data_IF_395140415286
#
_entry.id   IF_395140415286
#
_cell.length_a   1.000
_cell.length_b   1.000
_cell.length_c   1.000
_cell.angle_alpha   90.00
_cell.angle_beta   90.00
_cell.angle_gamma   90.00
#
_symmetry.space_group_name_H-M   'P 1'
#
loop_
_entity.id
_entity.type
_entity.pdbx_description
1 polymer ?
#
# COMPACT_ATOMS: atom_id res chain seq x y z
N UNK A 1 -6.75 1.22 -17.29
CA UNK A 1 -6.75 1.03 -16.34
C UNK A 1 -7.36 2.48 -15.66
N UNK A 2 -8.34 2.37 -14.90
CA UNK A 2 -9.08 2.79 -13.86
C UNK A 2 -8.14 2.53 -12.69
N UNK A 3 -7.51 3.60 -11.93
CA UNK A 3 -6.79 3.76 -10.80
C UNK A 3 -7.99 4.10 -10.33
N UNK A 4 -8.15 3.14 -8.62
CA UNK A 4 -9.26 3.47 -7.95
C UNK A 4 -9.24 4.73 -7.45
N UNK A 5 -10.41 5.77 -7.27
CA UNK A 5 -9.92 7.19 -6.69
C UNK A 5 -9.85 6.59 -5.00
N UNK A 6 -8.66 6.96 -4.69
CA UNK A 6 -8.20 7.04 -3.09
C UNK A 6 -8.48 8.54 -2.41
N UNK A 7 -8.62 9.25 -3.18
CA UNK A 7 -9.15 10.15 -1.98
C UNK A 7 -10.50 10.83 -1.63
N UNK A 8 -11.28 9.84 -1.64
CA UNK A 8 -12.36 9.64 -1.08
C UNK A 8 -12.43 9.00 0.45
N UNK A 9 -11.16 8.42 0.79
CA UNK A 9 -10.93 7.69 1.45
C UNK A 9 -10.81 8.48 3.17
N UNK A 10 -11.25 8.65 4.30
CA UNK A 10 -10.88 8.78 5.10
C UNK A 10 -10.06 8.62 6.49
N UNK A 11 -9.84 9.25 7.24
CA UNK A 11 -9.15 8.29 8.57
C UNK A 11 -10.46 7.78 9.22
N UNK A 12 -10.17 6.41 9.60
CA UNK A 12 -10.96 5.38 10.80
C UNK A 12 -11.32 4.74 10.00
N UNK A 13 -11.57 4.63 8.54
CA UNK A 13 -11.74 3.76 7.92
C UNK A 13 -11.26 2.39 7.96
N UNK A 14 -12.02 1.20 7.82
CA UNK A 14 -11.57 -0.02 8.12
C UNK A 14 -10.81 -0.69 6.71
N UNK A 15 -9.33 -1.13 6.74
CA UNK A 15 -8.86 -2.16 5.29
C UNK A 15 -9.18 -3.20 5.90
N UNK A 16 -9.21 -4.06 4.63
CA UNK A 16 -9.42 -5.57 4.81
C UNK A 16 -9.00 -5.95 3.74
N UNK A 17 -7.98 -7.37 3.51
CA UNK A 17 -7.72 -7.64 2.68
C UNK A 17 -7.87 -8.66 1.69
N UNK A 18 -7.79 -9.29 0.81
CA UNK A 18 -8.80 -10.15 -0.27
C UNK A 18 -9.01 -11.31 0.43
N UNK A 19 -8.82 -11.69 1.42
CA UNK A 19 -9.57 -13.21 2.12
C UNK A 19 -10.53 -12.36 3.11
N UNK A 20 -11.07 -10.88 3.40
CA UNK A 20 -12.00 -10.34 3.55
C UNK A 20 -11.33 -10.59 5.93
N UNK A 21 -9.76 -10.31 5.90
CA UNK A 21 -9.49 -9.85 7.19
C UNK A 21 -9.36 -8.91 7.13
N UNK A 22 -9.78 -8.21 8.77
CA UNK A 22 -9.10 -7.16 8.64
C UNK A 22 -7.91 -6.72 9.05
N UNK A 23 -7.02 -5.94 8.41
CA UNK A 23 -5.73 -5.27 8.31
C UNK A 23 -4.86 -4.53 9.00
N UNK A 24 -6.13 -3.47 9.63
CA UNK A 24 -6.24 -2.47 10.13
C UNK A 24 -7.26 -1.28 9.74
N UNK A 25 -6.26 -0.09 10.26
CA UNK A 25 -7.39 1.50 10.36
C UNK A 25 -6.85 2.36 9.40
N UNK A 26 -7.03 2.90 8.32
CA UNK A 26 -6.25 4.25 7.87
C UNK A 26 -6.34 5.19 8.62
N UNK A 27 -4.68 5.57 8.61
CA UNK A 27 -4.39 7.64 9.13
C UNK A 27 -4.62 8.29 8.56
N UNK A 28 -3.96 8.36 7.50
CA UNK A 28 -4.22 9.15 6.40
C UNK A 28 -3.70 8.94 4.92
N UNK A 29 -4.13 9.76 4.44
CA UNK A 29 -4.03 9.49 2.37
C UNK A 29 -2.93 10.28 2.08
N UNK A 30 -1.74 10.00 1.89
CA UNK A 30 -1.23 10.24 0.63
C UNK A 30 -1.70 10.41 -0.38
N UNK A 31 -0.33 11.17 -1.45
CA UNK A 31 -0.98 11.05 -2.81
C UNK A 31 -1.04 10.33 -3.97
N UNK A 32 -0.40 9.09 -3.64
CA UNK A 32 -0.74 7.56 -3.96
C UNK A 32 -0.09 6.37 -3.16
N UNK A 33 -0.50 6.69 -2.20
CA UNK A 33 -0.86 5.72 -1.01
C UNK A 33 -1.86 5.79 -0.02
N UNK A 34 -2.29 4.95 0.63
CA UNK A 34 -3.00 4.84 1.88
C UNK A 34 -2.19 4.17 3.46
N UNK A 35 -2.05 5.08 4.28
CA UNK A 35 -1.71 5.03 5.16
C UNK A 35 -2.34 4.21 6.25
N UNK A 36 -2.04 2.86 7.04
CA UNK A 36 -2.35 1.94 7.53
C UNK A 36 -1.84 1.99 8.35
N UNK A 37 -2.28 1.52 9.55
CA UNK A 37 -2.17 1.33 10.96
C UNK A 37 -2.20 -0.77 11.38
N UNK A 38 -1.85 -1.21 11.33
CA UNK A 38 -2.28 -2.60 12.32
C UNK A 38 -2.17 -2.66 13.69
N UNK A 39 -3.84 -3.20 13.91
CA UNK A 39 -4.06 -3.42 15.11
C UNK A 39 -3.51 -3.81 16.23
N UNK A 40 -3.24 -4.30 17.38
CA UNK A 40 -2.56 -4.91 17.86
C UNK A 40 -1.77 -4.34 19.26
N UNK A 41 -1.04 -5.39 20.50
CA UNK A 41 0.38 -4.78 21.06
C UNK A 41 1.68 -4.29 20.34
N UNK A 42 1.36 -4.85 18.88
CA UNK A 42 2.54 -4.79 18.24
C UNK A 42 2.28 -3.93 16.81
N UNK A 43 1.81 -2.59 17.04
CA UNK A 43 0.89 -1.91 15.49
C UNK A 43 2.22 -1.63 14.85
N UNK A 44 2.35 -1.52 13.59
CA UNK A 44 2.78 -1.41 12.44
C UNK A 44 2.33 -0.81 11.49
N UNK A 45 2.99 0.87 10.99
CA UNK A 45 2.32 0.92 9.99
C UNK A 45 2.99 0.60 8.72
N UNK A 46 1.39 0.72 7.53
CA UNK A 46 2.05 0.27 6.23
C UNK A 46 1.64 1.32 5.29
N UNK A 47 2.13 1.34 3.96
CA UNK A 47 1.91 1.85 2.97
C UNK A 47 1.55 2.14 1.70
N UNK A 48 0.09 1.46 1.33
CA UNK A 48 -0.53 0.70 0.64
C UNK A 48 -0.61 1.57 -0.28
N UNK A 49 -0.15 1.17 -1.83
CA UNK A 49 0.11 1.95 -3.08
C UNK A 49 -2.15 2.02 -3.36
N UNK A 50 -1.98 2.88 -4.02
CA UNK A 50 -3.26 2.70 -4.55
C UNK A 50 -3.66 1.78 -5.73
N UNK A 51 -2.63 1.26 -6.48
CA UNK A 51 -2.41 -0.13 -7.10
C UNK A 51 -2.72 -1.36 -6.82
N UNK A 52 -2.94 -1.26 -4.90
CA UNK A 52 -3.25 -2.48 -4.17
C UNK A 52 -4.45 -2.61 -3.54
N UNK A 53 -4.46 -1.29 -3.79
CA UNK A 53 -6.60 -1.13 -3.10
C UNK A 53 -7.16 -1.92 -4.84
N UNK A 54 -8.26 -3.17 -4.10
CA UNK A 54 -9.36 -3.78 -5.25
C UNK A 54 -10.37 -3.13 -5.05
N UNK A 55 -11.31 -2.43 -3.93
CA UNK A 55 -12.24 -1.81 -3.81
C UNK A 55 -12.48 -0.80 -3.06
N UNK A 56 -13.73 0.18 -3.00
CA UNK A 56 -13.73 0.91 -1.83
C UNK A 56 -15.45 1.18 -1.78
N UNK A 57 -15.53 0.63 -0.76
CA UNK A 57 -17.04 0.92 -0.14
C UNK A 57 -16.73 1.85 1.00
N UNK A 58 -18.76 1.90 1.75
CA UNK A 58 -18.84 3.23 2.69
C UNK A 58 -17.87 2.67 3.65
N UNK A 59 -17.29 3.30 4.38
CA UNK A 59 -16.24 3.02 5.58
C UNK A 59 -15.07 2.17 5.72
N UNK A 60 -14.71 1.62 4.20
CA UNK A 60 -14.31 0.15 4.08
C UNK A 60 -13.56 0.19 2.65
N UNK A 61 -11.76 -0.03 2.69
CA UNK A 61 -11.10 -0.25 1.45
C UNK A 61 -10.69 -1.85 2.07
N UNK A 62 -10.81 -2.22 0.48
CA UNK A 62 -10.72 -3.40 0.26
C UNK A 62 -9.23 -3.84 -0.38
N UNK A 63 -8.47 -4.28 -0.12
CA UNK A 63 -6.88 -5.06 -1.03
C UNK A 63 -7.33 -5.87 -1.54
N UNK A 64 -6.54 -6.35 -3.07
CA UNK A 64 -6.02 -7.06 -3.81
C UNK A 64 -5.07 -8.49 -3.39
N UNK A 65 -4.36 -8.38 -1.96
CA UNK A 65 -3.45 -9.08 -1.29
C UNK A 65 -3.90 -9.61 -0.14
N UNK A 66 -3.40 -10.48 0.23
CA UNK A 66 -3.91 -11.23 1.50
C UNK A 66 -3.21 -10.54 3.08
N UNK A 67 -3.82 -10.28 3.85
CA UNK A 67 -2.69 -10.10 5.12
C UNK A 67 -1.22 -10.35 5.08
N UNK A 68 -1.15 -11.75 5.33
CA UNK A 68 0.18 -12.52 5.28
C UNK A 68 1.24 -12.06 4.49
N UNK A 69 1.05 -11.42 2.81
CA UNK A 69 1.62 -11.01 1.81
C UNK A 69 2.15 -9.48 2.39
N UNK A 70 1.43 -8.77 3.00
CA UNK A 70 1.23 -7.63 3.33
C UNK A 70 3.28 -7.21 3.54
N UNK A 71 3.35 -7.84 4.51
CA UNK A 71 4.45 -7.94 4.98
C UNK A 71 6.25 -8.01 4.32
N UNK A 72 5.50 -8.89 3.62
CA UNK A 72 6.99 -9.11 2.38
C UNK A 72 6.82 -7.83 1.00
N UNK A 73 5.87 -6.90 0.78
CA UNK A 73 5.66 -6.26 0.11
C UNK A 73 6.53 -5.21 0.05
N UNK A 74 7.38 -4.69 1.20
CA UNK A 74 7.90 -3.52 1.61
C UNK A 74 7.37 -2.47 1.92
N UNK A 75 5.94 -2.44 2.17
CA UNK A 75 4.85 -1.45 2.29
C UNK A 75 5.34 -0.84 4.03
N UNK A 76 5.94 -0.99 4.56
CA UNK A 76 6.24 -1.21 6.32
C UNK A 76 7.20 0.02 6.53
N UNK A 77 7.66 0.78 4.76
CA UNK A 77 8.16 1.90 4.68
C UNK A 77 7.73 2.79 3.61
N UNK A 78 7.70 4.39 3.92
CA UNK A 78 7.01 5.31 2.66
C UNK A 78 7.86 4.85 1.53
N UNK A 79 7.03 4.97 0.48
CA UNK A 79 7.94 4.87 -0.60
C UNK A 79 8.78 5.97 -0.93
N UNK A 80 10.00 5.22 -1.04
CA UNK A 80 11.28 5.77 -1.46
C UNK A 80 11.05 7.07 -1.93
N UNK A 81 11.14 8.43 -2.10
CA UNK A 81 11.54 9.21 -3.23
C UNK A 81 12.14 8.71 -3.98
N UNK A 82 11.84 8.28 -5.08
CA UNK A 82 12.39 7.90 -6.46
C UNK A 82 12.14 8.82 -7.26
N UNK A 83 13.86 9.29 -7.23
CA UNK A 83 14.49 10.10 -7.80
C UNK A 83 14.72 9.11 -9.42
N UNK A 84 14.21 9.24 -10.31
CA UNK A 84 14.08 8.68 -11.67
C UNK A 84 15.36 8.18 -11.64
N UNK A 85 15.85 7.10 -11.55
CA UNK A 85 16.64 6.48 -12.02
C UNK A 85 16.33 6.06 -13.25
N UNK A 86 16.28 6.73 -14.16
CA UNK A 86 16.38 6.47 -15.58
C UNK A 86 17.32 6.22 -16.12
N UNK A 87 17.93 4.37 -16.60
CA UNK A 87 18.41 4.12 -17.90
C UNK A 87 19.97 4.41 -17.50
N UNK A 88 21.45 3.40 -17.76
CA UNK A 88 20.69 1.99 -18.33
C UNK A 88 21.81 1.07 -18.51
N UNK A 89 21.82 0.20 -18.90
CA UNK A 89 23.10 -1.06 -18.80
C UNK A 89 23.82 -0.54 -20.20
N UNK A 90 25.36 -0.73 -19.64
CA UNK A 90 26.49 -0.74 -20.59
C UNK A 90 27.84 -2.01 -20.10
N UNK A 91 27.32 -3.29 -20.43
CA UNK A 91 28.35 -4.58 -20.62
C UNK A 91 29.62 -3.60 -21.12
N UNK A 92 30.86 -4.14 -20.47
CA UNK A 92 32.12 -4.11 -20.91
C UNK A 92 32.65 -5.52 -20.32
N UNK A 93 32.77 -6.30 -20.67
CA UNK A 93 33.46 -7.80 -19.99
C UNK A 93 35.06 -7.91 -20.52
N UNK A 94 35.51 -8.25 -19.70
CA UNK A 94 36.89 -8.08 -19.94
C UNK A 94 37.67 -9.42 -20.72
N UNK A 95 39.08 -8.99 -21.46
CA UNK A 95 39.58 -9.35 -22.34
C UNK A 95 40.83 -9.06 -22.04
#
# INVERSE_FOLDING_TARGET
MNMPDIHGIQPGWEVWDSQGEKVGDVVSIESNSVHVKTGGIFSKDYYIPASAVDDIEEHRVELSVAKSDIGSQGWDKPPADTVSSGTGAGTTDQG
#
